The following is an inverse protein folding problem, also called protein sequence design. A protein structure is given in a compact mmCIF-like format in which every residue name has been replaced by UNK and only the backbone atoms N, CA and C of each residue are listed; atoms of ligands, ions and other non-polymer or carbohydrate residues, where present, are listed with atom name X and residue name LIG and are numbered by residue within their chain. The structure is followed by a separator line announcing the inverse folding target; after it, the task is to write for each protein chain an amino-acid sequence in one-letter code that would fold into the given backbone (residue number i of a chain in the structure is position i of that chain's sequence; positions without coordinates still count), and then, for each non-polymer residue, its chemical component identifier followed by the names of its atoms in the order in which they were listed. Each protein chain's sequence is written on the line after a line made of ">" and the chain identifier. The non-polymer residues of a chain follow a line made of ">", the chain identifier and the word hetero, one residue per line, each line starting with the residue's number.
data_IF_840703694832
#
_entry.id   IF_840703694832
#
_cell.length_a   1.000
_cell.length_b   1.000
_cell.length_c   1.000
_cell.angle_alpha   90.00
_cell.angle_beta   90.00
_cell.angle_gamma   90.00
#
_symmetry.space_group_name_H-M   'P 1'
#
loop_
_entity.id
_entity.type
_entity.pdbx_description
1 polymer ?
#
# COMPACT_ATOMS: atom_id res chain seq x y z
N UNK A 1 19.61 21.45 52.60
CA UNK A 1 18.40 21.20 51.57
C UNK A 1 19.17 21.99 50.51
N UNK A 2 19.08 20.98 49.54
CA UNK A 2 19.02 19.95 48.40
C UNK A 2 17.25 20.86 47.54
N UNK A 3 17.73 21.20 46.91
CA UNK A 3 17.23 20.26 45.38
C UNK A 3 17.57 20.55 44.15
N UNK A 4 18.49 19.87 43.55
CA UNK A 4 18.61 19.65 42.32
C UNK A 4 17.51 19.18 40.98
N UNK A 5 16.74 19.79 40.19
CA UNK A 5 15.86 19.62 39.16
C UNK A 5 16.65 19.04 38.15
N UNK A 6 16.76 17.94 38.10
CA UNK A 6 17.30 17.43 36.57
C UNK A 6 16.09 17.19 35.77
N UNK A 7 16.06 17.69 34.55
CA UNK A 7 14.73 18.04 33.76
C UNK A 7 15.26 16.80 33.10
N UNK A 8 14.77 15.13 32.51
CA UNK A 8 14.92 14.85 31.39
C UNK A 8 14.39 14.88 30.32
N UNK A 9 15.39 15.12 29.20
CA UNK A 9 14.88 15.54 27.92
C UNK A 9 14.72 14.08 27.48
N UNK A 10 13.46 13.81 26.75
CA UNK A 10 12.92 12.41 26.52
C UNK A 10 12.97 12.84 24.68
N UNK A 11 13.95 12.24 24.00
CA UNK A 11 14.24 12.20 22.64
C UNK A 11 13.63 11.37 22.08
N UNK A 12 12.25 11.61 21.60
CA UNK A 12 11.69 11.02 20.60
C UNK A 12 12.23 10.93 19.78
N UNK A 13 12.68 9.61 19.32
CA UNK A 13 13.40 9.36 18.06
C UNK A 13 12.00 8.73 17.12
N UNK A 14 11.50 9.61 15.94
CA UNK A 14 11.13 8.91 15.29
C UNK A 14 11.63 8.53 14.11
N UNK A 15 11.08 7.14 14.60
CA UNK A 15 11.74 6.13 12.92
C UNK A 15 10.97 6.62 11.46
N UNK A 16 11.79 7.56 10.87
CA UNK A 16 11.24 7.66 9.63
C UNK A 16 10.87 6.12 8.81
N UNK A 17 9.88 5.58 8.70
CA UNK A 17 9.53 4.48 8.12
C UNK A 17 10.06 5.16 6.25
N UNK A 18 11.14 4.33 5.59
CA UNK A 18 11.70 4.91 4.46
C UNK A 18 10.71 4.52 3.48
N UNK A 19 10.63 5.55 3.24
CA UNK A 19 9.46 5.42 1.64
C UNK A 19 10.15 4.89 0.65
N UNK A 20 9.48 3.49 0.12
CA UNK A 20 10.46 2.61 -0.82
C UNK A 20 9.29 3.12 -2.26
N UNK A 21 8.25 3.16 -2.01
CA UNK A 21 7.16 3.11 -3.41
C UNK A 21 6.18 3.86 -3.04
N UNK A 22 5.17 4.66 -4.05
CA UNK A 22 4.15 4.81 -3.88
C UNK A 22 2.78 4.22 -4.67
N UNK A 23 1.76 4.28 -4.14
CA UNK A 23 0.31 3.17 -4.62
C UNK A 23 -0.56 3.80 -5.08
N UNK A 24 -1.53 3.22 -5.48
CA UNK A 24 -3.25 3.61 -5.63
C UNK A 24 -3.70 2.47 -6.15
N UNK A 25 -5.02 2.02 -5.23
CA UNK A 25 -6.06 1.22 -5.75
C UNK A 25 -7.06 1.72 -6.25
N UNK A 26 -7.61 0.51 -7.66
CA UNK A 26 -8.69 1.03 -8.62
C UNK A 26 -9.90 -0.37 -8.02
N UNK A 27 -10.87 0.44 -8.40
CA UNK A 27 -12.36 -0.30 -8.65
C UNK A 27 -12.30 -0.38 -10.06
N UNK A 28 -11.92 0.30 -10.85
CA UNK A 28 -12.06 0.25 -12.54
C UNK A 28 -11.33 -0.96 -12.64
N UNK A 29 -11.51 -1.32 -14.17
CA UNK A 29 -10.87 -2.35 -14.43
C UNK A 29 -9.36 -1.38 -15.48
N UNK A 30 -8.61 -1.69 -15.03
CA UNK A 30 -7.26 -1.33 -15.39
C UNK A 30 -6.42 0.05 -15.38
N UNK A 31 -6.51 0.18 -13.22
CA UNK A 31 -5.83 1.21 -13.20
C UNK A 31 -6.35 3.43 -14.21
N UNK A 32 -7.02 3.17 -14.79
CA UNK A 32 -7.88 4.30 -15.16
C UNK A 32 -7.68 5.59 -14.37
N UNK A 33 -6.45 6.50 -14.65
CA UNK A 33 -6.32 8.10 -13.72
C UNK A 33 -7.57 8.68 -14.29
N UNK A 34 -8.12 8.59 -15.19
CA UNK A 34 -9.51 9.02 -15.71
C UNK A 34 -10.87 9.09 -15.27
N UNK A 35 -10.88 8.26 -14.44
CA UNK A 35 -12.21 7.43 -13.55
C UNK A 35 -12.57 8.11 -12.70
N UNK A 36 -13.66 8.59 -12.10
CA UNK A 36 -14.09 9.28 -11.13
C UNK A 36 -13.60 9.14 -9.91
N UNK A 37 -13.36 10.02 -8.49
CA UNK A 37 -12.70 9.63 -7.27
C UNK A 37 -13.20 8.32 -6.25
N UNK A 38 -14.67 8.40 -6.75
CA UNK A 38 -15.17 6.99 -6.28
C UNK A 38 -14.73 5.92 -6.46
N UNK A 39 -13.66 5.61 -7.51
CA UNK A 39 -13.01 4.22 -8.28
C UNK A 39 -11.68 4.49 -8.00
N UNK A 40 -11.06 5.02 -7.17
CA UNK A 40 -9.81 5.36 -7.00
C UNK A 40 -9.54 5.58 -5.43
N UNK A 41 -8.41 4.87 -4.89
CA UNK A 41 -7.63 5.22 -3.58
C UNK A 41 -6.47 5.47 -3.87
N UNK A 42 -6.37 6.93 -2.94
CA UNK A 42 -6.94 7.93 -2.96
C UNK A 42 -7.18 8.69 -3.97
N UNK A 43 -8.01 8.90 -3.34
CA UNK A 43 -9.28 9.66 -4.80
C UNK A 43 -8.50 10.65 -5.47
N UNK A 44 -8.54 10.65 -7.21
CA UNK A 44 -8.23 11.75 -8.10
C UNK A 44 -8.49 12.81 -7.33
N UNK A 45 -7.40 13.75 -7.60
CA UNK A 45 -6.02 14.14 -7.59
C UNK A 45 -5.12 14.25 -6.27
N UNK A 46 -6.03 13.64 -5.08
CA UNK A 46 -4.78 13.45 -4.12
C UNK A 46 -4.12 12.49 -4.18
N UNK A 47 -2.98 13.01 -3.30
CA UNK A 47 -1.58 12.26 -3.47
C UNK A 47 -1.77 10.42 -3.25
N UNK A 48 -1.04 10.05 -4.15
CA UNK A 48 -0.69 8.38 -3.70
C UNK A 48 -0.60 8.03 -2.57
N UNK A 49 -0.52 6.77 -2.29
CA UNK A 49 -0.73 6.08 -0.75
C UNK A 49 1.03 5.93 -0.85
N UNK A 50 1.90 5.65 -0.07
CA UNK A 50 3.06 5.60 0.69
C UNK A 50 3.26 4.29 0.92
N UNK A 51 4.19 3.50 0.63
CA UNK A 51 4.52 2.04 1.23
C UNK A 51 6.12 1.92 1.03
N UNK A 52 6.11 0.78 2.13
CA UNK A 52 7.44 0.11 2.06
C UNK A 52 7.58 -1.26 2.05
N UNK A 53 8.93 -1.82 1.10
CA UNK A 53 8.92 -3.21 1.18
C UNK A 53 8.87 -4.16 2.05
N UNK A 54 8.34 -5.67 1.77
CA UNK A 54 7.76 -6.34 2.77
C UNK A 54 6.82 -6.18 3.73
N UNK A 55 6.16 -5.11 3.46
CA UNK A 55 4.85 -4.50 4.87
C UNK A 55 4.14 -5.02 4.20
N UNK A 56 2.80 -5.15 5.04
CA UNK A 56 1.56 -5.53 4.37
C UNK A 56 1.25 -4.29 4.41
N UNK A 57 -0.13 -3.95 3.51
CA UNK A 57 -1.01 -2.80 3.31
C UNK A 57 -2.58 -3.13 2.85
N UNK A 58 -3.05 -2.64 4.22
CA UNK A 58 -4.53 -2.55 4.15
C UNK A 58 -5.27 -2.35 3.28
N UNK A 59 -6.41 -2.35 1.88
CA UNK A 59 -7.04 -1.84 0.77
C UNK A 59 -7.83 -0.92 2.34
N UNK A 60 -8.53 0.12 1.74
CA UNK A 60 -9.74 0.69 2.00
C UNK A 60 -10.63 -0.10 2.52
N UNK A 61 -11.80 -0.04 3.61
CA UNK A 61 -12.88 -0.92 3.30
C UNK A 61 -14.02 0.07 2.55
N UNK A 62 -15.22 -0.86 2.07
CA UNK A 62 -16.12 -0.51 1.57
C UNK A 62 -16.35 -0.29 -0.03
N UNK A 63 -15.43 -0.04 -0.44
CA UNK A 63 -14.98 -0.58 -2.55
C UNK A 63 -14.63 -1.64 -2.77
N UNK A 64 -14.95 -2.16 -3.86
CA UNK A 64 -14.62 -3.59 -4.70
C UNK A 64 -12.95 -3.08 -5.03
N UNK A 65 -12.18 -3.04 -4.50
CA UNK A 65 -10.87 -2.96 -5.46
C UNK A 65 -10.27 -4.10 -5.99
N UNK A 66 -10.39 -3.83 -6.80
CA UNK A 66 -9.66 -4.86 -8.14
C UNK A 66 -8.29 -4.83 -8.62
N UNK A 67 -7.80 -4.12 -8.77
CA UNK A 67 -5.98 -3.22 -9.23
C UNK A 67 -5.49 -2.54 -7.82
N UNK A 68 -4.37 -2.53 -8.34
CA UNK A 68 -3.34 -1.71 -7.53
C UNK A 68 -2.02 -1.68 -8.53
N UNK A 69 -1.52 -0.33 -8.52
CA UNK A 69 -0.96 0.25 -9.10
C UNK A 69 0.12 0.34 -8.09
N UNK A 70 1.15 0.17 -8.44
CA UNK A 70 2.93 0.47 -8.13
C UNK A 70 3.68 1.20 -9.17
N UNK A 71 4.30 2.49 -8.28
CA UNK A 71 5.05 3.40 -9.23
C UNK A 71 6.25 2.60 -9.63
N UNK A 72 6.68 1.66 -9.20
CA UNK A 72 8.77 1.15 -9.54
C UNK A 72 8.18 0.14 -10.65
N UNK A 73 8.94 0.23 -11.46
CA UNK A 73 9.20 -1.28 -12.42
C UNK A 73 10.00 -2.13 -11.40
N UNK A 74 10.14 -3.68 -12.11
CA UNK A 74 11.06 -4.46 -11.16
C UNK A 74 10.67 -4.75 -10.12
N UNK A 75 9.37 -4.81 -9.74
CA UNK A 75 8.68 -5.31 -8.04
C UNK A 75 7.74 -6.70 -8.30
N UNK A 76 7.57 -7.75 -7.28
CA UNK A 76 6.40 -8.23 -7.08
C UNK A 76 5.54 -7.75 -5.94
N UNK A 77 4.17 -8.01 -7.04
CA UNK A 77 3.64 -7.46 -6.08
C UNK A 77 2.30 -8.90 -5.70
N UNK A 78 2.43 -8.89 -4.36
CA UNK A 78 1.19 -10.32 -3.94
C UNK A 78 -0.04 -9.60 -3.39
N UNK A 79 -1.31 -9.92 -3.72
CA UNK A 79 -2.37 -9.19 -3.48
C UNK A 79 -3.09 -10.71 -2.82
N UNK A 80 -4.25 -9.86 -1.48
CA UNK A 80 -5.10 -10.69 -1.18
C UNK A 80 -6.08 -10.72 -0.86
N UNK A 81 -7.24 -11.38 -1.02
CA UNK A 81 -8.68 -11.03 -0.84
C UNK A 81 -9.38 -10.62 0.51
N UNK A 82 -7.97 -10.80 1.24
CA UNK A 82 -8.54 -10.48 3.10
C UNK A 82 -7.51 -9.54 3.54
N UNK A 83 -7.72 -8.87 3.89
CA UNK A 83 -7.18 -8.45 5.49
C UNK A 83 -6.06 -8.37 6.07
N UNK A 84 -4.93 -8.09 6.30
CA UNK A 84 -3.73 -8.26 6.97
C UNK A 84 -3.06 -9.15 6.36
N UNK A 85 -3.09 -9.39 5.15
CA UNK A 85 -2.24 -10.00 4.32
C UNK A 85 -2.30 -11.87 4.95
N UNK A 86 -3.49 -11.84 5.46
CA UNK A 86 -3.67 -13.56 5.75
C UNK A 86 -4.16 -14.89 4.99
N UNK A 87 -4.74 -14.39 3.89
CA UNK A 87 -5.21 -14.70 2.88
C UNK A 87 -4.46 -15.60 1.70
N UNK A 88 -5.32 -16.50 0.85
CA UNK A 88 -4.86 -16.91 -0.58
C UNK A 88 -4.08 -16.05 -1.35
N UNK A 89 -2.74 -16.01 -1.73
CA UNK A 89 -1.97 -15.15 -1.87
C UNK A 89 -2.38 -15.19 -3.63
N UNK A 90 -2.52 -13.83 -4.20
CA UNK A 90 -2.25 -14.02 -5.74
C UNK A 90 -1.25 -13.18 -6.65
N UNK A 91 -0.38 -13.58 -6.80
CA UNK A 91 0.74 -13.54 -7.24
C UNK A 91 0.92 -12.68 -8.52
N UNK A 92 0.68 -11.09 -8.37
CA UNK A 92 0.84 -10.76 -9.56
C UNK A 92 2.40 -10.08 -9.92
N UNK A 93 2.85 -10.89 -11.37
CA UNK A 93 3.74 -10.33 -11.72
C UNK A 93 3.76 -9.33 -12.88
N UNK A 94 4.44 -8.09 -12.63
CA UNK A 94 5.54 -7.12 -13.37
C UNK A 94 4.52 -6.42 -14.05
N UNK A 95 3.25 -5.88 -13.61
CA UNK A 95 2.84 -4.84 -14.11
C UNK A 95 2.58 -3.55 -13.40
N UNK A 96 2.93 -2.31 -13.70
CA UNK A 96 2.63 -0.98 -12.80
C UNK A 96 1.03 -1.07 -12.52
N UNK A 97 0.19 -1.84 -12.98
CA UNK A 97 -1.30 -2.23 -12.54
C UNK A 97 -1.33 -3.41 -12.68
N UNK A 98 -1.72 -4.24 -11.23
CA UNK A 98 -1.99 -5.48 -11.30
C UNK A 98 -3.51 -5.66 -10.96
N UNK A 99 -4.27 -7.06 -11.90
CA UNK A 99 -5.35 -7.15 -11.23
C UNK A 99 -5.46 -8.30 -10.78
N UNK A 100 -6.49 -8.17 -9.99
CA UNK A 100 -7.24 -9.74 -9.28
C UNK A 100 -7.66 -10.69 -10.32
N UNK A 101 -7.84 -12.19 -9.67
CA UNK A 101 -8.40 -12.99 -10.42
C UNK A 101 -10.24 -12.44 -10.35
N UNK A 102 -11.13 -12.90 -11.12
CA UNK A 102 -12.12 -12.79 -11.10
C UNK A 102 -13.11 -13.27 -9.79
N UNK A 103 -14.15 -12.65 -8.97
CA UNK A 103 -14.55 -13.15 -7.65
C UNK A 103 -13.80 -12.53 -6.46
N UNK A 104 -12.13 -11.93 -6.35
CA UNK A 104 -11.53 -11.68 -5.36
C UNK A 104 -12.09 -10.07 -5.51
N UNK A 105 -11.98 -9.72 -4.36
CA UNK A 105 -11.93 -7.69 -3.88
C UNK A 105 -10.60 -8.23 -3.06
N UNK A 106 -9.53 -6.88 -3.51
CA UNK A 106 -8.68 -6.99 -3.13
C UNK A 106 -8.71 -6.36 -1.20
N UNK A 107 -7.98 -6.90 -0.19
CA UNK A 107 -8.24 -6.58 1.04
C UNK A 107 -7.28 -6.23 1.50
N UNK A 108 -5.83 -6.90 0.44
CA UNK A 108 -4.39 -6.02 1.05
C UNK A 108 -3.79 -6.52 0.53
N UNK A 109 -2.35 -6.37 0.21
CA UNK A 109 -0.85 -6.35 -0.48
C UNK A 109 0.11 -6.22 0.06
N UNK A 110 1.20 -6.35 -0.57
CA UNK A 110 2.82 -6.53 -0.23
C UNK A 110 3.43 -6.15 -1.36
N UNK A 111 4.62 -6.28 -1.48
CA UNK A 111 5.50 -5.26 -2.57
C UNK A 111 7.02 -5.95 -2.24
N UNK A 112 7.58 -6.68 -2.80
CA UNK A 112 9.07 -6.91 -3.02
C UNK A 112 10.02 -6.14 -3.98
N UNK A 113 11.08 -6.29 -3.52
CA UNK A 113 11.89 -5.91 -4.91
C UNK A 113 12.39 -7.36 -5.49
N UNK A 114 12.22 -7.34 -7.05
CA UNK A 114 12.05 -8.52 -7.61
C UNK A 114 14.09 -8.96 -7.28
N UNK A 115 14.09 -10.39 -6.73
CA UNK A 115 15.48 -10.76 -6.81
C UNK A 115 16.25 -10.18 -7.93
N UNK A 116 17.85 -9.57 -8.29
CA UNK A 116 18.16 -9.32 -8.82
C UNK A 116 19.14 -10.99 -9.04
#
# INVERSE_FOLDING_TARGET
>A
MKLFTVSALLALTQVAMAQDFLWRLYNNGGCDHSSPASATFPPDPDAPGTGSFSQCIDAPQGLPWTNVEVNLDDVTTYVFCNDNCGGAELQSVDQTCSGVVPGCVIGSFIVFPTPS
#
